data_IF_476302932139
#
_entry.id   IF_476302932139
#
_cell.length_a   1.000
_cell.length_b   1.000
_cell.length_c   1.000
_cell.angle_alpha   90.00
_cell.angle_beta   90.00
_cell.angle_gamma   90.00
#
_symmetry.space_group_name_H-M   'P 1'
#
loop_
_entity.id
_entity.type
_entity.pdbx_description
1 polymer ?
#
# COMPACT_ATOMS: atom_id res chain seq x y z
N UNK A 1 -28.49 -45.43 -20.08
CA UNK A 1 -28.55 -44.33 -19.66
C UNK A 1 -28.14 -44.04 -18.33
N UNK A 2 -27.11 -43.45 -18.34
CA UNK A 2 -26.34 -43.39 -17.02
C UNK A 2 -25.68 -41.57 -17.55
N UNK A 3 -26.72 -40.58 -16.55
CA UNK A 3 -26.27 -39.52 -16.03
C UNK A 3 -25.39 -39.37 -15.02
N UNK A 4 -23.93 -38.78 -15.51
CA UNK A 4 -23.02 -37.93 -14.42
C UNK A 4 -23.82 -36.99 -13.89
N UNK A 5 -24.02 -36.53 -13.06
CA UNK A 5 -24.60 -35.54 -12.40
C UNK A 5 -23.10 -34.80 -12.18
N UNK A 6 -23.11 -33.62 -12.83
CA UNK A 6 -21.72 -32.78 -12.50
C UNK A 6 -22.21 -31.86 -11.53
N UNK A 7 -21.47 -31.85 -10.14
CA UNK A 7 -21.62 -30.65 -8.89
C UNK A 7 -21.18 -28.95 -9.53
N UNK A 8 -21.91 -28.69 -9.32
CA UNK A 8 -21.83 -26.71 -9.40
C UNK A 8 -20.90 -26.53 -8.31
N UNK A 9 -19.50 -26.06 -9.27
CA UNK A 9 -18.26 -25.15 -8.37
C UNK A 9 -19.16 -24.30 -6.98
N UNK A 10 -17.65 -25.13 -6.25
CA UNK A 10 -17.87 -23.71 -5.38
C UNK A 10 -17.00 -22.78 -4.66
N UNK A 11 -16.29 -22.65 -6.32
CA UNK A 11 -14.91 -21.24 -5.86
C UNK A 11 -15.37 -20.37 -5.87
N UNK A 12 -16.82 -19.44 -6.10
CA UNK A 12 -17.67 -18.54 -5.83
C UNK A 12 -16.85 -17.50 -4.02
N UNK A 13 -17.65 -18.65 -3.23
CA UNK A 13 -17.53 -18.88 -1.74
C UNK A 13 -16.49 -18.48 -0.77
N UNK A 14 -15.13 -19.37 -1.45
CA UNK A 14 -13.82 -19.00 -0.64
C UNK A 14 -13.13 -18.14 -1.22
N UNK A 15 -13.41 -17.72 -2.58
CA UNK A 15 -12.88 -15.99 -3.01
C UNK A 15 -13.35 -14.68 -2.17
N UNK A 16 -14.53 -15.11 -2.08
CA UNK A 16 -15.34 -14.11 -1.08
C UNK A 16 -15.17 -14.07 0.79
N UNK A 17 -14.76 -14.78 0.72
CA UNK A 17 -14.16 -15.05 2.37
C UNK A 17 -13.12 -14.51 2.63
N UNK A 18 -11.61 -14.89 1.54
CA UNK A 18 -10.61 -14.27 1.23
C UNK A 18 -10.59 -13.01 1.22
N UNK A 19 -11.35 -12.79 0.17
CA UNK A 19 -11.60 -10.86 0.12
C UNK A 19 -11.33 -10.14 1.23
N UNK A 20 -12.82 -11.02 2.32
CA UNK A 20 -12.96 -10.52 3.46
C UNK A 20 -12.09 -10.36 4.41
N UNK A 21 -11.28 -11.08 4.35
CA UNK A 21 -10.34 -11.52 5.35
C UNK A 21 -9.08 -10.52 5.22
N UNK A 22 -8.69 -10.25 3.88
CA UNK A 22 -7.82 -9.29 3.56
C UNK A 22 -8.11 -7.73 3.50
N UNK A 23 -9.33 -7.80 3.11
CA UNK A 23 -10.35 -6.08 3.11
C UNK A 23 -10.25 -6.02 5.38
N UNK A 24 -10.05 -6.88 6.15
CA UNK A 24 -10.61 -7.06 7.45
C UNK A 24 -9.02 -6.51 7.78
N UNK A 25 -7.75 -6.98 6.87
CA UNK A 25 -6.50 -7.33 7.51
C UNK A 25 -6.11 -5.34 7.74
N UNK A 26 -6.56 -4.53 6.22
CA UNK A 26 -6.23 -3.19 6.14
C UNK A 26 -7.33 -2.58 6.91
N UNK A 27 -8.12 -2.81 7.43
CA UNK A 27 -9.19 -1.92 8.46
C UNK A 27 -8.35 -1.05 9.25
N UNK A 28 -9.45 -0.07 9.22
CA UNK A 28 -8.59 1.57 9.77
C UNK A 28 -7.47 2.19 9.08
N UNK A 29 -7.06 3.51 9.16
CA UNK A 29 -6.28 4.41 8.54
C UNK A 29 -4.87 3.91 7.99
N UNK A 30 -4.57 3.81 6.83
CA UNK A 30 -3.60 3.25 6.25
C UNK A 30 -2.32 4.57 5.44
N UNK A 31 -1.00 4.43 6.03
CA UNK A 31 -0.27 5.34 4.76
C UNK A 31 0.21 4.19 3.98
N UNK A 32 0.49 4.51 2.78
CA UNK A 32 0.99 3.68 1.53
C UNK A 32 1.92 4.20 1.01
N UNK A 33 2.87 2.96 1.03
CA UNK A 33 3.97 3.32 0.01
C UNK A 33 4.17 3.70 -1.39
N UNK A 34 4.80 4.46 -2.18
CA UNK A 34 4.81 4.30 -3.35
C UNK A 34 4.88 3.24 -4.14
N UNK A 35 5.92 2.13 -3.70
CA UNK A 35 5.27 0.44 -4.10
C UNK A 35 4.05 0.39 -4.28
N UNK A 36 2.67 -0.03 -3.49
CA UNK A 36 1.41 -0.11 -3.05
C UNK A 36 0.40 0.90 -4.15
N UNK A 37 0.77 2.23 -4.18
CA UNK A 37 0.19 3.18 -4.86
C UNK A 37 0.38 2.35 -6.51
N UNK A 38 1.70 2.17 -6.74
CA UNK A 38 2.06 2.10 -8.19
C UNK A 38 1.55 0.74 -8.71
N UNK A 39 1.63 -0.42 -7.80
CA UNK A 39 1.00 -1.66 -7.98
C UNK A 39 -0.90 -1.01 -8.54
N UNK A 40 -1.11 -0.27 -7.60
CA UNK A 40 -2.74 0.36 -7.76
C UNK A 40 -2.91 1.14 -9.13
N UNK A 41 -2.05 1.95 -9.23
CA UNK A 41 -1.94 3.23 -10.58
C UNK A 41 -1.42 2.00 -12.05
N UNK A 42 -1.29 1.11 -11.97
CA UNK A 42 -0.55 0.04 -13.17
C UNK A 42 -1.83 -1.05 -12.87
N UNK A 43 -2.75 -0.41 -12.07
CA UNK A 43 -3.55 -2.49 -12.47
C UNK A 43 -2.84 -3.79 -12.06
N UNK A 44 -1.92 -3.76 -11.07
CA UNK A 44 -1.84 -4.98 -11.06
C UNK A 44 -2.76 -5.97 -10.18
N UNK A 45 -2.10 -7.19 -9.86
CA UNK A 45 -2.55 -8.25 -8.77
C UNK A 45 -2.90 -7.12 -7.37
N UNK A 46 -1.61 -7.30 -7.07
CA UNK A 46 -1.27 -6.45 -5.66
C UNK A 46 -2.17 -5.27 -5.84
N UNK A 47 -2.54 -4.94 -6.63
CA UNK A 47 -3.18 -3.42 -6.98
C UNK A 47 -4.75 -3.49 -6.86
N UNK A 48 -5.06 -4.83 -6.83
CA UNK A 48 -6.32 -4.99 -6.45
C UNK A 48 -6.98 -4.64 -5.42
N UNK A 49 -5.69 -5.19 -4.57
CA UNK A 49 -6.31 -5.11 -2.73
C UNK A 49 -6.04 -3.44 -2.47
N UNK A 50 -5.31 -3.36 -2.75
CA UNK A 50 -5.49 -1.24 -2.51
C UNK A 50 -6.67 -1.03 -3.37
N UNK A 51 -7.67 -1.41 -4.28
CA UNK A 51 -8.77 -0.77 -4.96
C UNK A 51 -9.84 -1.57 -3.93
N UNK A 52 -9.77 -2.56 -3.77
CA UNK A 52 -10.80 -3.16 -3.04
C UNK A 52 -10.83 -1.98 -1.72
N UNK A 53 -9.73 -1.79 -0.90
CA UNK A 53 -9.37 -1.33 0.07
C UNK A 53 -10.54 0.04 0.55
N UNK A 54 -10.00 1.25 -1.05
CA UNK A 54 -10.33 1.97 -1.23
C UNK A 54 -12.10 2.31 -1.18
N UNK A 55 -12.54 1.10 -2.29
CA UNK A 55 -13.80 1.04 -2.22
C UNK A 55 -14.71 0.72 -1.23
N UNK A 56 -14.28 0.29 -0.15
CA UNK A 56 -14.26 -0.11 1.06
C UNK A 56 -14.13 0.72 1.93
N UNK A 57 -13.42 1.72 2.14
CA UNK A 57 -13.18 2.73 2.85
C UNK A 57 -14.04 3.60 3.71
N UNK A 58 -14.25 3.49 4.87
CA UNK A 58 -15.19 4.11 5.98
C UNK A 58 -15.05 5.26 5.78
N UNK A 59 -15.98 6.52 6.40
CA UNK A 59 -16.04 7.67 6.01
C UNK A 59 -15.06 8.21 7.21
N UNK A 60 -14.65 7.94 8.07
CA UNK A 60 -13.64 7.61 9.43
C UNK A 60 -11.85 7.05 9.04
N UNK A 61 -12.15 6.53 7.98
CA UNK A 61 -10.82 5.88 7.64
C UNK A 61 -10.36 7.11 6.90
N UNK A 62 -9.11 7.37 6.82
CA UNK A 62 -8.56 7.78 6.06
C UNK A 62 -7.21 7.36 5.05
N UNK A 63 -6.60 7.65 3.99
CA UNK A 63 -5.50 6.82 3.05
C UNK A 63 -4.32 8.05 3.09
N UNK A 64 -3.20 7.93 3.45
CA UNK A 64 -1.96 8.68 3.30
C UNK A 64 -1.20 8.51 2.71
N UNK A 65 -0.41 9.42 2.05
CA UNK A 65 1.34 9.30 1.48
C UNK A 65 1.67 10.17 2.02
N UNK A 66 3.34 10.30 1.90
CA UNK A 66 4.63 11.34 1.84
C UNK A 66 4.41 12.12 0.61
N UNK A 67 4.94 13.07 0.71
CA UNK A 67 5.22 13.80 -0.53
C UNK A 67 6.72 13.13 -1.19
N UNK A 68 7.48 12.26 -0.35
CA UNK A 68 8.63 11.35 -1.10
C UNK A 68 8.08 10.59 -1.95
N UNK A 69 6.86 9.89 -1.15
CA UNK A 69 6.07 9.01 -1.65
C UNK A 69 5.67 9.70 -3.39
N UNK A 70 4.89 10.70 -3.31
CA UNK A 70 5.02 11.34 -4.54
C UNK A 70 5.54 11.55 -5.64
N UNK A 71 6.92 11.97 -5.20
CA UNK A 71 8.25 12.26 -6.02
C UNK A 71 8.81 11.01 -6.16
N UNK A 72 8.48 9.43 -5.38
CA UNK A 72 8.52 8.36 -6.07
C UNK A 72 7.98 7.60 -7.03
N UNK A 73 6.49 7.87 -6.59
CA UNK A 73 5.74 7.28 -7.87
C UNK A 73 5.61 8.06 -9.03
N UNK A 74 5.91 9.44 -8.95
CA UNK A 74 5.98 10.17 -10.65
C UNK A 74 7.34 9.69 -10.84
N UNK A 75 8.49 9.33 -10.39
CA UNK A 75 10.15 9.15 -11.20
C UNK A 75 9.39 8.00 -11.66
N UNK A 76 9.07 7.06 -10.89
CA UNK A 76 8.96 5.35 -11.46
C UNK A 76 7.90 5.33 -12.47
N UNK A 77 6.59 5.99 -12.39
CA UNK A 77 5.75 5.57 -13.82
C UNK A 77 6.26 6.30 -14.89
N UNK A 78 7.33 7.74 -14.53
CA UNK A 78 7.62 8.67 -15.74
C UNK A 78 8.46 7.69 -16.39
N UNK A 79 9.57 6.93 -15.70
CA UNK A 79 10.40 5.31 -16.10
C UNK A 79 9.70 4.82 -17.04
N UNK A 80 8.68 4.29 -17.08
CA UNK A 80 7.79 2.81 -17.30
C UNK A 80 7.08 3.23 -18.30
N UNK A 81 6.44 4.69 -18.64
CA UNK A 81 5.10 5.01 -19.32
C UNK A 81 5.58 6.04 -19.82
N UNK A 82 6.48 6.97 -19.58
CA UNK A 82 7.16 8.29 -19.78
C UNK A 82 5.99 9.38 -19.31
N UNK A 83 6.75 10.79 -19.34
CA UNK A 83 6.20 11.88 -18.43
C UNK A 83 5.12 12.55 -18.68
N UNK A 84 4.01 12.41 -19.57
CA UNK A 84 2.53 12.88 -19.76
C UNK A 84 2.02 11.72 -19.10
N UNK A 85 2.28 9.94 -18.61
CA UNK A 85 1.35 9.29 -18.37
C UNK A 85 1.62 9.59 -17.03
N UNK A 86 3.22 9.74 -16.45
CA UNK A 86 3.49 10.09 -14.88
C UNK A 86 2.36 11.53 -14.53
N UNK A 87 2.38 12.34 -15.56
CA UNK A 87 1.45 13.27 -14.74
C UNK A 87 0.06 13.45 -14.74
N UNK A 88 -0.40 12.78 -15.62
CA UNK A 88 -2.08 12.59 -15.34
C UNK A 88 -2.36 11.80 -14.84
N UNK A 89 -1.00 10.49 -14.18
CA UNK A 89 -1.53 9.94 -13.25
C UNK A 89 -1.65 10.49 -11.48
N UNK A 90 -0.36 11.25 -11.58
CA UNK A 90 -0.19 12.23 -10.04
C UNK A 90 -1.60 13.16 -10.25
N UNK A 91 -1.77 14.00 -10.99
CA UNK A 91 -2.86 14.87 -10.74
C UNK A 91 -4.35 14.28 -10.81
N UNK A 92 -5.07 13.26 -11.29
CA UNK A 92 -5.38 12.01 -11.27
C UNK A 92 -6.27 11.72 -9.38
N UNK A 93 -4.52 11.24 -9.02
CA UNK A 93 -4.76 11.08 -7.77
C UNK A 93 -4.82 12.32 -6.97
N UNK A 94 -4.25 12.95 -7.01
CA UNK A 94 -4.48 14.64 -5.97
C UNK A 94 -5.64 15.15 -6.19
N UNK A 95 -6.03 15.34 -7.53
CA UNK A 95 -7.35 15.91 -7.39
C UNK A 95 -8.68 14.63 -6.61
N UNK A 96 -8.65 13.88 -7.28
CA UNK A 96 -9.72 12.70 -6.14
C UNK A 96 -9.62 12.88 -4.69
N UNK A 97 -9.02 13.54 -4.09
CA UNK A 97 -8.16 13.47 -2.43
C UNK A 97 -8.90 12.40 -1.73
N UNK A 98 -8.85 11.47 -2.49
CA UNK A 98 -8.58 9.95 -1.64
C UNK A 98 -7.53 10.08 -0.51
N UNK A 99 -6.80 10.35 -1.08
CA UNK A 99 -4.86 10.34 -0.75
C UNK A 99 -4.73 11.68 0.05
N UNK A 100 -4.68 11.88 1.49
CA UNK A 100 -4.23 13.08 1.91
C UNK A 100 -2.47 13.14 1.89
N UNK A 101 -1.96 14.11 1.17
CA UNK A 101 -0.49 14.08 1.64
C UNK A 101 0.31 14.68 2.51
N UNK A 102 0.71 13.92 3.31
CA UNK A 102 1.86 14.54 4.50
C UNK A 102 3.05 15.63 4.06
N UNK A 103 3.37 16.45 3.87
CA UNK A 103 4.28 17.17 3.43
C UNK A 103 4.82 18.47 4.35
N UNK A 104 4.83 17.98 5.80
CA UNK A 104 5.17 19.22 7.00
C UNK A 104 6.82 18.37 7.21
N UNK A 105 7.56 19.63 7.89
CA UNK A 105 8.44 19.48 8.66
C UNK A 105 8.96 18.34 9.37
N UNK A 106 7.82 18.17 10.14
CA UNK A 106 7.46 16.71 11.16
C UNK A 106 8.01 15.73 10.56
N UNK A 107 7.42 15.58 9.20
CA UNK A 107 7.49 14.42 8.52
C UNK A 107 8.67 14.20 8.01
N UNK A 108 9.24 15.71 7.64
CA UNK A 108 10.71 15.49 6.61
C UNK A 108 12.07 15.59 7.60
N UNK A 109 11.74 15.64 9.27
CA UNK A 109 12.71 15.62 9.86
C UNK A 109 12.51 13.81 10.43
N UNK A 110 11.37 13.54 10.94
CA UNK A 110 10.95 12.25 11.24
C UNK A 110 11.57 10.76 10.27
N UNK A 111 11.12 11.11 9.08
CA UNK A 111 11.72 10.39 7.94
C UNK A 111 13.36 10.76 8.47
N UNK A 112 14.20 11.62 8.19
CA UNK A 112 15.66 11.56 8.41
C UNK A 112 16.16 11.04 9.31
N UNK A 113 15.51 11.10 10.94
CA UNK A 113 15.70 10.26 12.17
C UNK A 113 15.96 8.78 11.91
N UNK A 114 14.80 8.59 11.25
CA UNK A 114 14.73 7.18 10.96
C UNK A 114 15.81 6.67 9.79
N UNK A 115 16.10 7.23 8.69
CA UNK A 115 17.43 7.19 7.74
C UNK A 115 18.64 6.95 8.89
N UNK A 116 18.82 8.16 9.78
CA UNK A 116 20.07 7.97 10.57
C UNK A 116 20.05 6.50 10.90
N UNK A 117 19.10 6.05 11.85
CA UNK A 117 19.11 4.77 12.91
C UNK A 117 18.92 3.86 11.74
N UNK A 118 18.31 3.53 10.63
CA UNK A 118 17.80 2.57 9.73
C UNK A 118 18.28 2.50 8.66
N UNK A 119 18.69 1.45 8.00
CA UNK A 119 19.35 1.02 6.48
C UNK A 119 18.95 0.53 5.76
N UNK A 120 17.51 1.92 5.59
CA UNK A 120 16.24 1.41 4.56
C UNK A 120 16.07 2.74 3.77
N UNK A 121 15.39 2.72 2.66
CA UNK A 121 15.15 3.54 2.24
C UNK A 121 14.82 5.31 2.43
N UNK A 122 15.00 6.34 1.72
CA UNK A 122 13.95 7.63 2.42
C UNK A 122 12.81 7.38 1.95
N UNK A 123 12.59 6.89 0.96
CA UNK A 123 10.71 6.38 0.80
C UNK A 123 10.50 5.58 1.85
N UNK A 124 10.91 4.47 2.19
CA UNK A 124 10.48 3.41 3.30
C UNK A 124 10.18 4.60 4.25
N UNK A 125 11.38 4.92 5.31
CA UNK A 125 11.19 6.23 6.01
C UNK A 125 10.34 7.06 6.37
N UNK A 126 9.83 7.73 5.21
CA UNK A 126 9.21 8.84 4.73
C UNK A 126 7.16 8.22 5.08
N UNK A 127 7.46 7.09 4.41
CA UNK A 127 6.38 6.50 4.55
C UNK A 127 5.50 5.59 5.95
N UNK A 128 6.88 5.50 6.74
CA UNK A 128 6.98 5.15 8.09
C UNK A 128 6.72 6.01 9.01
N UNK A 129 7.59 7.27 8.50
CA UNK A 129 7.36 8.91 9.30
C UNK A 129 6.08 9.30 9.27
N UNK A 130 5.00 8.99 7.92
CA UNK A 130 3.96 9.86 7.67
C UNK A 130 3.08 8.72 8.67
N UNK A 131 2.96 7.74 8.77
CA UNK A 131 2.19 6.36 9.54
C UNK A 131 2.23 6.61 10.98
N UNK A 132 3.16 7.03 11.26
CA UNK A 132 3.51 7.61 12.90
C UNK A 132 3.27 8.30 13.25
N UNK A 133 3.29 10.05 12.08
CA UNK A 133 2.34 11.39 12.36
C UNK A 133 0.82 11.01 12.18
N UNK A 134 0.66 10.24 11.43
CA UNK A 134 -1.09 10.37 11.06
C UNK A 134 -1.54 9.16 11.85
N UNK A 135 -0.78 8.15 12.90
CA UNK A 135 -1.14 7.08 13.57
C UNK A 135 -2.29 6.32 13.39
N UNK A 136 -1.39 5.85 11.80
CA UNK A 136 -1.68 4.74 10.49
C UNK A 136 -0.79 3.60 10.73
N UNK A 137 -1.31 2.55 9.84
CA UNK A 137 -0.35 1.57 9.28
C UNK A 137 0.57 1.44 8.16
N UNK A 138 1.87 1.28 7.83
CA UNK A 138 2.53 1.65 6.97
C UNK A 138 2.19 0.20 6.18
N UNK A 139 1.87 0.66 4.91
CA UNK A 139 1.69 -0.16 3.97
C UNK A 139 2.26 -0.56 2.24
N UNK A 140 3.11 -1.75 2.45
CA UNK A 140 4.02 -1.79 1.21
C UNK A 140 3.59 -2.81 0.07
N UNK A 141 4.26 -2.84 -0.71
CA UNK A 141 3.38 -3.77 -1.64
C UNK A 141 4.28 -5.11 -1.65
N UNK A 142 5.40 -5.42 -1.25
CA UNK A 142 6.03 -6.56 -1.23
C UNK A 142 7.25 -6.04 0.44
N UNK A 143 7.54 -7.31 0.84
CA UNK A 143 8.48 -6.92 2.39
C UNK A 143 9.96 -6.93 1.48
N UNK A 144 10.63 -6.05 1.07
CA UNK A 144 12.01 -5.33 1.03
C UNK A 144 12.75 -6.25 1.81
N UNK A 145 14.16 -6.53 1.39
CA UNK A 145 15.18 -6.98 2.25
C UNK A 145 15.62 -6.27 2.83
N UNK A 146 16.26 -5.06 2.91
CA UNK A 146 16.74 -4.21 3.82
C UNK A 146 15.25 -3.62 4.41
N UNK A 147 14.18 -3.55 4.25
CA UNK A 147 13.18 -3.16 5.46
C UNK A 147 13.14 -4.38 6.26
N UNK A 148 12.96 -5.89 5.44
CA UNK A 148 12.66 -7.06 6.59
C UNK A 148 14.14 -7.38 7.41
N UNK A 149 15.05 -6.99 7.15
CA UNK A 149 16.37 -6.84 7.67
C UNK A 149 16.38 -5.86 8.94
N UNK A 150 16.12 -4.37 8.53
CA UNK A 150 15.48 -3.65 9.84
C UNK A 150 14.46 -3.81 10.92
N UNK A 151 13.49 -4.60 10.61
CA UNK A 151 12.64 -5.27 11.25
C UNK A 151 12.80 -6.01 12.23
N UNK A 152 13.77 -7.22 11.60
CA UNK A 152 13.81 -8.50 12.48
C UNK A 152 15.37 -7.82 13.53
N UNK A 153 15.71 -6.49 13.18
CA UNK A 153 16.73 -5.92 14.04
C UNK A 153 16.58 -5.16 15.71
N UNK A 154 15.21 -4.48 14.99
CA UNK A 154 14.09 -3.81 15.72
C UNK A 154 12.77 -3.34 15.67
N UNK A 155 11.71 -3.57 15.81
CA UNK A 155 10.54 -3.38 15.33
C UNK A 155 10.25 -2.15 14.99
N UNK A 156 9.92 -1.42 14.20
CA UNK A 156 9.44 0.04 14.43
C UNK A 156 8.01 0.69 14.50
N UNK A 157 7.94 1.84 14.79
CA UNK A 157 6.69 2.26 15.97
C UNK A 157 5.58 2.09 15.27
N UNK A 158 5.35 1.83 14.22
CA UNK A 158 3.67 1.24 13.64
C UNK A 158 3.69 -0.06 13.37
N UNK A 159 2.88 -0.33 12.83
CA UNK A 159 2.32 -2.01 12.24
C UNK A 159 2.72 -1.55 10.86
N UNK A 160 3.25 -2.64 10.38
CA UNK A 160 4.07 -2.88 8.76
C UNK A 160 3.26 -3.56 8.30
N UNK A 161 2.23 -3.75 7.33
CA UNK A 161 1.68 -4.66 6.10
C UNK A 161 2.58 -4.80 5.11
N UNK A 162 2.30 -6.00 4.26
CA UNK A 162 2.43 -6.23 3.18
C UNK A 162 1.64 -6.70 2.14
N UNK A 163 1.34 -5.96 1.14
CA UNK A 163 0.27 -6.66 0.01
C UNK A 163 0.01 -8.06 -0.61
N UNK A 164 1.65 -8.27 -0.74
CA UNK A 164 2.00 -9.62 -1.55
C UNK A 164 1.86 -11.08 0.03
N UNK A 165 1.63 -10.45 1.14
CA UNK A 165 1.22 -11.76 2.11
C UNK A 165 -0.60 -11.58 2.66
N UNK A 166 -0.88 -10.46 2.51
CA UNK A 166 -2.04 -10.33 2.34
C UNK A 166 -2.91 -11.40 1.09
N UNK A 167 -2.09 -11.12 -0.58
CA UNK A 167 -2.60 -12.20 -1.14
C UNK A 167 -2.34 -13.72 -1.55
N UNK A 168 -1.59 -13.77 -0.28
CA UNK A 168 -1.58 -15.26 0.11
C UNK A 168 -2.15 -16.23 1.01
N UNK A 169 -2.99 -15.22 1.51
CA UNK A 169 -4.16 -15.74 2.52
C UNK A 169 -4.78 -16.85 1.54
N UNK A 170 -5.24 -17.15 0.09
CA UNK A 170 -5.80 -17.39 -0.46
C UNK A 170 -4.94 -19.16 -0.55
N UNK A 171 -4.03 -19.53 -0.66
CA UNK A 171 -3.55 -20.72 -0.59
C UNK A 171 -3.40 -21.91 0.08
#
# INVERSE_FOLDING_TARGET
ASARRRRPGGSSGSLELGRREVLSALRGSVTLDASAIIEYLTGTELGRIVKGYLEALRPEEKVYCSLYNISEIFYVLCRLKGLEYAAERINEMLTSRVVEVDNTEEMALEAGRLKCERAISIGDCSCIATAKITRSRAVFAQREKELANEMGREPFAVEVLFLAELDTADG
#
